data_IF_420266843172
#
_entry.id   IF_420266843172
#
_cell.length_a   1.000
_cell.length_b   1.000
_cell.length_c   1.000
_cell.angle_alpha   90.00
_cell.angle_beta   90.00
_cell.angle_gamma   90.00
#
_symmetry.space_group_name_H-M   'P 1'
#
loop_
_entity.id
_entity.type
_entity.pdbx_description
1 polymer ?
#
# COMPACT_ATOMS: atom_id res chain seq x y z
N UNK A 1 -21.16 4.92 -48.65
CA UNK A 1 -20.19 4.77 -49.35
C UNK A 1 -20.73 6.76 -50.04
N UNK A 2 -19.56 7.88 -49.34
CA UNK A 2 -19.79 9.39 -50.04
C UNK A 2 -18.61 9.79 -49.43
N UNK A 3 -17.47 9.47 -50.36
CA UNK A 3 -16.54 10.24 -50.68
C UNK A 3 -16.01 11.53 -50.52
N UNK A 4 -15.30 12.33 -49.62
CA UNK A 4 -15.30 14.07 -50.08
C UNK A 4 -14.12 13.79 -50.51
N UNK A 5 -14.00 14.25 -51.78
CA UNK A 5 -13.03 14.61 -52.84
C UNK A 5 -11.80 15.96 -51.80
N UNK A 6 -10.61 15.91 -52.01
CA UNK A 6 -9.57 17.19 -51.63
C UNK A 6 -10.20 18.31 -52.84
N UNK A 7 -10.27 19.78 -52.14
CA UNK A 7 -10.36 20.92 -52.89
C UNK A 7 -8.75 20.95 -53.43
N UNK A 8 -9.04 21.23 -55.11
CA UNK A 8 -7.79 22.04 -55.57
C UNK A 8 -7.56 23.21 -55.45
N UNK A 9 -5.97 22.96 -55.06
CA UNK A 9 -5.19 24.47 -55.56
C UNK A 9 -5.46 25.52 -55.93
N UNK A 10 -6.05 26.67 -56.13
CA UNK A 10 -5.92 27.78 -56.69
C UNK A 10 -4.83 28.21 -57.16
N UNK A 11 -4.62 28.45 -58.59
CA UNK A 11 -3.15 29.11 -58.95
C UNK A 11 -3.60 30.30 -58.45
N UNK A 12 -2.65 31.52 -58.04
CA UNK A 12 -2.13 32.51 -58.17
C UNK A 12 -1.95 33.01 -56.03
N UNK A 13 -2.07 31.47 -55.61
CA UNK A 13 -1.70 32.08 -54.17
C UNK A 13 0.00 32.42 -53.75
N UNK A 14 0.22 33.88 -53.81
CA UNK A 14 1.59 34.20 -52.95
C UNK A 14 1.95 34.10 -51.92
N UNK A 15 2.44 32.88 -51.60
CA UNK A 15 3.18 32.75 -50.30
C UNK A 15 4.30 33.41 -49.88
N UNK A 16 3.60 34.80 -48.94
CA UNK A 16 4.97 35.38 -48.04
C UNK A 16 6.00 34.03 -47.35
N UNK A 17 7.30 34.35 -47.81
CA UNK A 17 8.11 33.80 -47.47
C UNK A 17 8.61 34.72 -47.11
N UNK A 18 8.49 35.32 -45.88
CA UNK A 18 9.65 35.68 -44.80
C UNK A 18 10.48 35.14 -43.96
N UNK A 19 11.68 35.54 -44.65
CA UNK A 19 13.36 34.39 -44.49
C UNK A 19 13.36 34.94 -42.85
N UNK A 20 13.35 33.69 -41.58
CA UNK A 20 13.46 33.82 -40.45
C UNK A 20 15.00 33.68 -40.35
N UNK A 21 15.10 34.94 -39.84
CA UNK A 21 16.85 35.20 -39.13
C UNK A 21 17.17 34.26 -38.53
N UNK A 22 18.70 33.96 -38.76
CA UNK A 22 19.17 32.86 -37.89
C UNK A 22 19.91 32.89 -36.57
N UNK A 23 18.94 34.12 -35.92
CA UNK A 23 19.14 34.19 -34.20
C UNK A 23 18.19 33.39 -33.34
N UNK A 24 17.50 32.46 -33.90
CA UNK A 24 16.51 31.49 -33.22
C UNK A 24 16.79 30.19 -32.98
N UNK A 25 18.27 29.85 -32.83
CA UNK A 25 18.67 28.15 -32.88
C UNK A 25 19.44 28.19 -31.40
N UNK A 26 19.16 29.23 -30.38
CA UNK A 26 20.07 28.85 -29.28
C UNK A 26 18.80 28.76 -27.85
N UNK A 27 17.56 28.79 -28.45
CA UNK A 27 16.41 28.19 -27.44
C UNK A 27 15.84 26.56 -27.34
N UNK A 28 16.15 25.97 -28.46
CA UNK A 28 16.00 24.92 -28.50
C UNK A 28 16.79 23.88 -27.70
N UNK A 29 18.14 23.89 -27.70
CA UNK A 29 19.24 22.89 -27.07
C UNK A 29 18.95 23.00 -25.63
N UNK A 30 17.86 24.05 -24.86
CA UNK A 30 17.71 23.87 -23.46
C UNK A 30 16.51 23.27 -22.99
N UNK A 31 16.10 22.75 -23.56
CA UNK A 31 14.76 22.20 -23.85
C UNK A 31 15.03 20.89 -24.06
N UNK A 32 15.66 20.44 -24.33
CA UNK A 32 15.93 19.04 -24.94
C UNK A 32 17.04 18.21 -23.79
N UNK A 33 17.86 19.43 -23.12
CA UNK A 33 19.17 18.89 -22.23
C UNK A 33 17.97 18.61 -20.70
N UNK A 34 16.89 19.14 -20.31
CA UNK A 34 16.26 18.99 -19.31
C UNK A 34 15.25 18.18 -19.34
N UNK A 35 14.51 16.97 -20.78
CA UNK A 35 14.16 15.77 -20.87
C UNK A 35 14.94 14.88 -20.95
N UNK A 36 16.10 14.67 -20.66
CA UNK A 36 17.21 13.83 -20.66
C UNK A 36 17.92 13.15 -19.34
N UNK A 37 17.58 14.24 -18.22
CA UNK A 37 17.92 14.23 -16.88
C UNK A 37 16.64 14.07 -15.95
N UNK A 38 15.46 13.14 -16.53
CA UNK A 38 14.28 12.61 -15.41
C UNK A 38 15.29 11.14 -15.21
N UNK A 39 16.42 10.84 -15.18
CA UNK A 39 16.64 9.56 -14.45
C UNK A 39 15.91 9.76 -12.44
N UNK A 40 14.90 9.27 -12.99
CA UNK A 40 14.39 9.01 -11.71
C UNK A 40 15.37 8.02 -10.79
N UNK A 41 15.49 8.98 -10.06
CA UNK A 41 16.80 9.00 -8.83
C UNK A 41 16.02 7.93 -7.60
N UNK A 42 16.27 6.70 -8.18
CA UNK A 42 15.69 5.51 -7.65
C UNK A 42 15.49 6.07 -5.98
N UNK A 43 14.18 5.75 -5.63
CA UNK A 43 13.87 6.85 -4.17
C UNK A 43 14.34 5.20 -3.64
N UNK A 44 15.76 5.63 -2.71
CA UNK A 44 16.49 4.78 -1.37
C UNK A 44 15.17 4.73 -0.80
N UNK A 45 15.03 3.05 -0.95
CA UNK A 45 13.93 2.49 -0.10
C UNK A 45 14.14 3.13 1.44
N UNK A 46 13.13 3.59 1.88
CA UNK A 46 12.52 4.38 3.20
C UNK A 46 13.09 3.42 4.42
N UNK A 47 13.52 3.55 5.56
CA UNK A 47 13.73 2.80 6.43
C UNK A 47 12.37 2.47 7.10
N UNK A 48 11.59 1.33 7.19
CA UNK A 48 10.14 1.43 7.67
C UNK A 48 10.11 2.57 9.05
N UNK A 49 11.03 2.53 9.76
CA UNK A 49 10.73 3.55 11.37
C UNK A 49 10.63 4.97 10.97
N UNK A 50 11.69 5.38 9.66
CA UNK A 50 11.42 6.76 9.00
C UNK A 50 10.20 7.08 8.53
N UNK A 51 9.50 6.19 7.54
CA UNK A 51 8.75 6.10 7.02
C UNK A 51 7.32 5.88 8.07
N UNK A 52 7.32 5.53 8.93
CA UNK A 52 6.17 5.51 9.67
C UNK A 52 6.12 6.27 10.78
N UNK A 53 7.09 7.07 11.32
CA UNK A 53 6.90 7.93 11.86
C UNK A 53 6.84 8.82 12.29
N UNK A 54 6.70 9.71 10.69
CA UNK A 54 5.71 10.84 10.83
C UNK A 54 4.64 10.73 10.96
N UNK A 55 4.20 9.38 10.25
CA UNK A 55 2.54 9.27 10.62
C UNK A 55 1.65 8.76 11.91
N UNK A 56 2.61 8.59 13.07
CA UNK A 56 2.24 8.37 13.97
C UNK A 56 1.57 9.64 14.83
N UNK A 57 0.11 9.16 15.80
CA UNK A 57 -0.74 10.05 16.20
C UNK A 57 -1.19 11.01 15.47
N UNK A 58 -1.63 10.65 13.94
CA UNK A 58 -3.10 10.92 12.66
C UNK A 58 -3.87 10.38 13.44
N UNK A 59 -5.16 11.48 13.52
CA UNK A 59 -6.23 11.04 13.53
C UNK A 59 -7.16 9.99 12.56
N UNK A 60 -7.52 8.87 13.10
CA UNK A 60 -8.57 7.81 12.39
C UNK A 60 -9.75 8.44 11.84
N UNK A 61 -9.65 8.32 10.19
CA UNK A 61 -10.70 8.54 9.62
C UNK A 61 -11.10 7.71 8.69
N UNK A 62 -12.45 7.23 8.30
CA UNK A 62 -13.07 6.24 8.23
C UNK A 62 -12.86 6.84 6.02
N UNK A 63 -12.56 5.60 5.67
CA UNK A 63 -11.74 5.73 4.53
C UNK A 63 -10.63 6.33 3.65
N UNK A 64 -10.04 7.40 5.29
CA UNK A 64 -8.86 8.16 4.88
C UNK A 64 -7.60 7.76 4.12
N UNK A 65 -6.78 8.67 3.46
CA UNK A 65 -5.65 8.15 2.98
C UNK A 65 -4.74 9.21 2.12
N UNK A 66 -3.65 9.85 2.18
CA UNK A 66 -3.05 10.22 1.79
C UNK A 66 -2.74 9.86 0.01
N UNK A 67 -3.26 10.79 -1.39
CA UNK A 67 -3.47 10.51 -2.30
C UNK A 67 -1.87 10.68 -2.82
N UNK A 68 -0.92 10.16 -4.13
CA UNK A 68 -0.16 9.82 -4.58
C UNK A 68 0.80 11.63 -4.33
N UNK A 69 0.56 12.70 -4.44
CA UNK A 69 0.46 13.98 -4.15
C UNK A 69 0.40 14.40 -2.98
N UNK A 70 0.04 13.64 -2.00
CA UNK A 70 0.62 14.22 -0.95
C UNK A 70 -0.99 14.30 0.26
N UNK A 71 -2.44 14.81 -1.24
CA UNK A 71 -3.22 15.48 -0.35
C UNK A 71 -3.91 14.28 0.57
N UNK A 72 -4.56 14.72 1.09
CA UNK A 72 -5.65 14.23 2.35
C UNK A 72 -6.61 14.13 1.67
N UNK A 73 -7.40 12.41 1.59
CA UNK A 73 -8.23 12.63 1.02
C UNK A 73 -9.19 10.72 1.64
N UNK A 74 -10.08 10.38 0.74
CA UNK A 74 -10.96 9.12 0.84
C UNK A 74 -10.84 7.78 -0.55
N UNK A 75 -10.44 7.09 0.07
CA UNK A 75 -9.98 6.25 -1.16
C UNK A 75 -11.25 6.05 -2.12
N UNK A 76 -12.50 5.97 -1.38
CA UNK A 76 -13.95 5.91 -2.29
C UNK A 76 -14.09 7.01 -2.92
N UNK A 77 -13.69 8.40 -2.75
CA UNK A 77 -13.87 10.05 -3.01
C UNK A 77 -12.42 10.22 -3.03
N UNK A 78 -11.80 10.39 -4.00
CA UNK A 78 -10.69 11.08 -4.31
C UNK A 78 -10.34 12.30 -4.76
N UNK A 79 -11.55 13.20 -5.16
CA UNK A 79 -12.17 14.55 -5.11
C UNK A 79 -12.26 15.20 -3.71
N UNK A 80 -12.62 14.39 -2.67
CA UNK A 80 -12.58 15.12 -1.42
C UNK A 80 -11.18 15.60 -1.09
N UNK A 81 -10.87 16.67 -0.52
CA UNK A 81 -9.97 16.88 0.31
C UNK A 81 -10.31 17.75 1.80
N UNK A 82 -9.32 17.10 2.52
CA UNK A 82 -9.28 17.84 3.80
C UNK A 82 -7.92 18.35 4.38
N UNK A 83 -8.15 19.53 4.95
CA UNK A 83 -7.00 20.34 5.77
C UNK A 83 -6.26 19.20 6.60
N UNK A 84 -6.51 18.44 7.43
CA UNK A 84 -5.86 17.36 8.35
C UNK A 84 -6.02 15.91 7.93
N UNK A 85 -4.24 15.44 7.92
CA UNK A 85 -4.04 13.85 7.47
C UNK A 85 -5.49 13.07 8.51
N UNK A 86 -5.87 11.77 8.10
CA UNK A 86 -6.49 11.08 8.60
C UNK A 86 -6.32 9.69 7.62
N UNK A 87 -6.30 8.65 8.76
CA UNK A 87 -6.10 7.58 8.18
C UNK A 87 -7.17 6.34 8.60
N UNK A 88 -7.78 5.45 7.89
CA UNK A 88 -8.33 4.28 8.15
C UNK A 88 -6.86 3.01 8.20
N UNK A 89 -7.42 2.15 8.76
CA UNK A 89 -6.12 1.23 8.66
C UNK A 89 -5.29 0.61 7.50
N UNK A 90 -6.20 0.89 6.31
CA UNK A 90 -5.59 0.64 4.84
C UNK A 90 -5.20 1.60 4.32
N UNK A 91 -5.50 2.79 4.84
CA UNK A 91 -5.09 4.08 4.32
C UNK A 91 -3.72 4.80 4.69
N UNK A 92 -3.29 4.33 5.93
CA UNK A 92 -2.05 4.09 7.20
C UNK A 92 -0.80 3.14 5.76
N UNK A 93 -1.35 2.15 5.91
CA UNK A 93 -0.84 0.92 5.32
C UNK A 93 -0.20 1.48 3.88
N UNK A 94 -0.93 2.31 2.89
CA UNK A 94 -0.80 2.53 1.51
C UNK A 94 0.16 3.96 1.67
N UNK A 95 -0.31 4.38 2.63
CA UNK A 95 0.65 6.35 2.58
C UNK A 95 2.00 5.88 3.34
N UNK A 96 1.97 5.13 4.57
CA UNK A 96 3.37 4.69 4.81
C UNK A 96 3.88 3.77 3.74
N UNK A 97 3.11 3.14 2.86
CA UNK A 97 4.10 2.02 2.16
C UNK A 97 4.43 3.05 0.71
N UNK A 98 4.03 3.78 0.66
CA UNK A 98 4.64 4.99 -0.70
C UNK A 98 6.18 5.58 -0.28
N UNK A 99 6.35 5.85 1.35
CA UNK A 99 7.97 6.47 1.74
C UNK A 99 8.41 4.99 2.13
N UNK A 100 7.85 3.59 2.42
CA UNK A 100 8.49 2.31 2.62
C UNK A 100 8.99 2.22 0.79
N UNK A 101 8.62 1.80 0.20
CA UNK A 101 8.58 1.52 -0.89
C UNK A 101 9.57 2.21 -2.32
N UNK A 102 9.35 3.72 -2.18
CA UNK A 102 9.87 4.34 -2.73
C UNK A 102 8.85 4.61 -4.07
N UNK A 103 7.68 4.28 -3.65
CA UNK A 103 6.53 4.19 -4.81
C UNK A 103 5.35 5.03 -4.87
N UNK A 104 4.28 5.29 -5.95
CA UNK A 104 3.27 6.02 -5.82
C UNK A 104 2.50 5.78 -5.65
N UNK A 105 2.09 4.35 -5.46
CA UNK A 105 0.99 3.86 -5.05
C UNK A 105 -0.65 4.47 -5.32
N UNK A 106 -0.60 4.67 -7.09
CA UNK A 106 -1.88 5.42 -7.18
C UNK A 106 -3.21 4.57 -6.26
N UNK A 107 -4.32 5.31 -5.74
CA UNK A 107 -5.55 5.19 -4.55
C UNK A 107 -6.26 3.42 -5.43
N UNK A 108 -6.40 3.92 -6.81
CA UNK A 108 -7.25 3.12 -7.99
C UNK A 108 -6.57 1.58 -7.98
N UNK A 109 -5.50 1.84 -8.06
CA UNK A 109 -4.35 0.56 -7.92
C UNK A 109 -4.77 -0.07 -6.66
N UNK A 110 -5.04 0.70 -6.02
CA UNK A 110 -4.42 -0.35 -4.40
C UNK A 110 -6.48 -0.63 -4.08
N UNK A 111 -7.14 -0.15 -4.67
CA UNK A 111 -8.05 -0.44 -4.12
C UNK A 111 -8.81 -1.94 -5.23
N UNK A 112 -8.38 -2.53 -6.21
CA UNK A 112 -8.32 -3.31 -7.10
C UNK A 112 -8.65 -4.86 -6.25
N UNK A 113 -9.46 -5.41 -6.52
CA UNK A 113 -10.12 -6.62 -6.11
C UNK A 113 -9.36 -7.47 -6.81
N UNK A 114 -8.42 -8.04 -6.66
CA UNK A 114 -7.76 -9.75 -7.49
C UNK A 114 -8.01 -10.82 -7.44
N UNK A 115 -8.75 -10.82 -6.85
CA UNK A 115 -9.40 -12.04 -6.43
C UNK A 115 -10.97 -12.37 -7.13
N UNK A 116 -11.69 -10.88 -7.10
CA UNK A 116 -12.81 -11.47 -7.47
C UNK A 116 -13.80 -11.49 -6.18
N UNK A 117 -13.35 -11.41 -4.85
CA UNK A 117 -14.03 -12.13 -3.66
C UNK A 117 -14.58 -11.43 -2.95
N UNK A 118 -14.57 -9.64 -3.17
CA UNK A 118 -14.99 -8.65 -2.89
C UNK A 118 -16.79 -8.91 -2.65
N UNK A 119 -17.31 -8.40 -1.56
CA UNK A 119 -18.27 -8.36 -1.39
C UNK A 119 -19.29 -8.12 -2.88
N UNK A 120 -20.68 -8.51 -3.10
CA UNK A 120 -21.37 -7.99 -4.14
C UNK A 120 -21.88 -5.93 -3.97
N UNK A 121 -21.74 -5.75 -2.72
CA UNK A 121 -21.87 -4.11 -3.18
C UNK A 121 -20.17 -3.13 -3.45
N UNK A 122 -19.18 -4.13 -2.74
CA UNK A 122 -17.78 -3.51 -2.86
C UNK A 122 -16.92 -4.13 -4.46
N UNK A 123 -17.58 -4.33 -5.72
CA UNK A 123 -16.95 -4.76 -6.98
C UNK A 123 -15.21 -4.58 -6.78
N UNK A 124 -15.11 -3.20 -6.49
CA UNK A 124 -13.46 -2.50 -6.36
C UNK A 124 -12.96 -1.88 -4.75
N UNK A 125 -13.37 -2.96 -4.06
CA UNK A 125 -12.37 -3.41 -3.02
C UNK A 125 -13.50 -2.16 -2.04
N UNK A 126 -14.06 -1.34 -1.72
CA UNK A 126 -14.72 -0.63 -0.95
C UNK A 126 -14.89 -1.11 0.08
N UNK A 127 -15.02 -2.14 0.32
CA UNK A 127 -15.88 -3.16 1.69
C UNK A 127 -14.73 -3.64 1.87
N UNK A 128 -13.98 -2.79 2.53
CA UNK A 128 -12.56 -3.01 2.89
C UNK A 128 -12.01 -4.57 3.36
N UNK A 129 -13.52 -5.10 3.84
CA UNK A 129 -13.30 -6.83 4.20
C UNK A 129 -12.04 -7.70 3.43
N UNK A 130 -11.21 -7.49 2.97
CA UNK A 130 -10.06 -8.05 1.64
C UNK A 130 -8.96 -7.32 2.25
N UNK A 131 -8.15 -7.04 3.22
CA UNK A 131 -7.18 -6.73 3.75
C UNK A 131 -5.95 -7.58 2.78
N UNK A 132 -6.67 -8.78 2.40
CA UNK A 132 -5.30 -9.49 1.85
C UNK A 132 -4.61 -9.10 0.20
N UNK A 133 -5.95 -8.64 -0.38
CA UNK A 133 -5.84 -7.74 -1.90
C UNK A 133 -4.93 -7.20 -1.50
N UNK A 134 -5.21 -5.71 -0.81
CA UNK A 134 -4.39 -4.79 -0.39
C UNK A 134 -2.97 -4.84 -0.34
N UNK A 135 -2.48 -5.97 0.57
CA UNK A 135 -1.25 -6.85 0.59
C UNK A 135 -0.64 -6.67 -0.63
N UNK A 136 -1.12 -7.39 -1.66
CA UNK A 136 -0.79 -7.89 -2.76
C UNK A 136 -0.92 -6.61 -3.86
N UNK A 137 -1.68 -5.94 -3.62
CA UNK A 137 -1.64 -4.81 -4.69
C UNK A 137 -0.58 -3.62 -4.26
N UNK A 138 0.05 -3.53 -2.73
CA UNK A 138 0.94 -2.71 -2.43
C UNK A 138 2.52 -3.38 -2.77
N UNK A 139 2.38 -4.73 -2.57
CA UNK A 139 3.58 -5.61 -3.00
C UNK A 139 3.94 -6.20 -4.47
N UNK A 140 2.98 -5.13 -5.44
CA UNK A 140 2.77 -5.61 -6.59
C UNK A 140 4.13 -5.82 -7.24
N UNK A 141 4.82 -6.46 -7.87
CA UNK A 141 6.34 -6.83 -8.66
C UNK A 141 7.20 -7.11 -7.77
N UNK A 142 6.97 -7.37 -6.09
CA UNK A 142 7.98 -7.91 -5.64
C UNK A 142 7.85 -9.27 -5.30
N UNK A 143 8.77 -10.02 -4.81
CA UNK A 143 8.91 -10.55 -4.53
C UNK A 143 8.56 -11.31 -2.98
N UNK A 144 7.61 -11.84 -2.74
CA UNK A 144 6.53 -12.13 -1.52
C UNK A 144 6.87 -13.56 -0.72
N UNK A 145 6.97 -13.48 0.20
CA UNK A 145 7.15 -14.95 1.55
C UNK A 145 5.96 -14.75 2.58
N UNK A 146 5.36 -15.46 2.54
CA UNK A 146 4.35 -15.79 4.09
C UNK A 146 4.92 -15.88 5.32
N UNK A 147 5.22 -14.94 6.21
CA UNK A 147 6.08 -15.40 7.51
C UNK A 147 4.71 -16.50 8.26
N UNK A 148 5.55 -17.42 8.62
CA UNK A 148 4.53 -18.85 9.09
C UNK A 148 5.04 -19.29 10.77
N UNK A 149 4.60 -19.78 11.81
CA UNK A 149 5.09 -20.63 12.79
C UNK A 149 5.87 -21.92 12.24
N UNK A 150 7.24 -21.94 12.69
CA UNK A 150 7.65 -23.44 12.48
C UNK A 150 7.15 -24.28 12.42
N UNK A 151 7.69 -25.42 11.33
CA UNK A 151 6.80 -26.53 11.26
C UNK A 151 5.67 -26.24 10.39
N UNK A 152 4.95 -25.17 9.46
CA UNK A 152 4.07 -24.87 8.50
C UNK A 152 4.74 -24.74 7.41
N UNK A 153 4.04 -25.01 6.45
CA UNK A 153 4.33 -24.53 5.42
C UNK A 153 2.97 -23.74 4.23
N UNK A 154 3.68 -22.93 3.18
CA UNK A 154 2.87 -22.16 2.76
C UNK A 154 2.87 -22.48 1.04
N UNK A 155 2.47 -22.28 0.53
CA UNK A 155 2.39 -22.18 -0.87
C UNK A 155 3.46 -21.50 -1.22
N UNK A 156 4.55 -21.81 -2.62
CA UNK A 156 5.77 -20.95 -2.89
C UNK A 156 5.22 -19.87 -3.51
N UNK A 157 3.73 -19.27 -3.69
CA UNK A 157 3.06 -18.52 -4.24
C UNK A 157 2.53 -17.31 -3.39
N UNK A 158 2.71 -16.47 -2.50
CA UNK A 158 1.56 -16.02 -1.75
C UNK A 158 0.32 -15.50 -2.29
N UNK A 159 0.16 -14.89 -3.86
CA UNK A 159 -0.64 -14.47 -4.65
C UNK A 159 -1.68 -15.56 -5.30
N UNK A 160 -1.36 -17.06 -5.27
CA UNK A 160 -1.71 -18.25 -5.34
C UNK A 160 -2.71 -18.79 -3.80
N UNK A 161 -2.30 -18.23 -2.82
CA UNK A 161 -3.39 -18.24 -1.82
C UNK A 161 -4.67 -18.03 -1.73
N UNK A 162 -5.17 -19.26 -1.61
CA UNK A 162 -6.81 -19.08 -1.10
C UNK A 162 -6.98 -18.11 0.27
N UNK A 163 -7.48 -16.90 0.51
CA UNK A 163 -7.70 -16.61 1.81
C UNK A 163 -8.65 -17.14 2.59
N UNK A 164 -9.42 -17.98 1.68
CA UNK A 164 -10.59 -18.65 2.56
C UNK A 164 -10.20 -19.65 3.40
N UNK A 165 -9.13 -20.20 2.77
CA UNK A 165 -8.67 -21.17 3.18
C UNK A 165 -7.63 -21.25 4.54
N UNK A 166 -6.40 -19.96 4.10
CA UNK A 166 -5.15 -19.96 4.29
C UNK A 166 -5.13 -18.57 5.09
N UNK A 167 -5.29 -18.31 6.61
CA UNK A 167 -5.11 -17.16 7.46
C UNK A 167 -4.73 -16.88 8.66
N UNK A 168 -3.02 -17.74 7.96
CA UNK A 168 -2.39 -17.84 8.74
C UNK A 168 -1.91 -18.58 9.90
N UNK A 169 -2.16 -17.74 10.97
CA UNK A 169 -1.93 -18.19 12.12
C UNK A 169 -3.05 -17.67 13.45
N UNK A 170 -3.21 -18.38 14.83
CA UNK A 170 -4.34 -17.60 15.64
C UNK A 170 -3.52 -16.63 16.24
N UNK A 171 -3.97 -15.36 16.44
CA UNK A 171 -3.54 -13.96 17.13
C UNK A 171 -3.22 -13.87 18.13
N UNK A 172 -3.62 -14.46 19.17
CA UNK A 172 -3.73 -14.88 20.75
C UNK A 172 -2.27 -15.91 21.08
N UNK A 173 -1.83 -16.66 20.14
CA UNK A 173 -0.77 -17.79 19.79
C UNK A 173 1.08 -17.08 20.25
N UNK A 174 1.19 -17.27 21.22
CA UNK A 174 2.76 -16.44 21.79
C UNK A 174 3.73 -17.73 21.31
N UNK A 175 3.87 -18.80 21.21
CA UNK A 175 4.70 -19.78 20.30
C UNK A 175 5.14 -18.98 18.95
N UNK A 176 3.79 -18.76 18.43
CA UNK A 176 3.39 -18.75 17.23
C UNK A 176 3.95 -17.38 16.53
N UNK A 177 4.05 -15.95 17.77
CA UNK A 177 4.30 -14.54 17.81
C UNK A 177 5.98 -14.81 17.58
N UNK A 178 6.64 -15.89 18.93
CA UNK A 178 7.90 -16.17 19.01
C UNK A 178 8.52 -16.30 17.71
N UNK A 179 8.04 -17.31 17.41
CA UNK A 179 8.60 -18.18 15.98
C UNK A 179 8.47 -17.11 14.72
N UNK A 180 7.89 -15.55 14.36
CA UNK A 180 7.63 -15.42 13.61
C UNK A 180 8.19 -13.84 13.61
N UNK A 181 8.23 -13.45 14.65
CA UNK A 181 8.99 -12.47 15.09
C UNK A 181 10.50 -12.74 15.14
N UNK A 182 11.14 -13.96 15.38
CA UNK A 182 12.67 -14.37 15.08
C UNK A 182 12.73 -14.43 13.22
N UNK A 183 11.50 -14.47 12.58
CA UNK A 183 12.18 -14.75 10.84
C UNK A 183 11.87 -13.42 10.08
N UNK A 184 11.48 -12.23 10.61
CA UNK A 184 11.67 -10.73 10.31
C UNK A 184 13.29 -10.58 10.20
N UNK A 185 13.51 -10.45 8.78
CA UNK A 185 15.07 -10.15 8.12
C UNK A 185 15.55 -8.44 8.15
N UNK A 186 16.28 -7.64 8.54
CA UNK A 186 16.58 -6.32 7.64
C UNK A 186 16.66 -6.30 6.27
N UNK A 187 16.29 -5.35 5.91
CA UNK A 187 15.68 -4.85 4.41
C UNK A 187 14.68 -5.48 3.79
N UNK A 188 13.41 -5.63 4.84
CA UNK A 188 12.23 -6.34 4.33
C UNK A 188 11.35 -5.60 5.35
N UNK A 189 9.68 -5.74 4.75
CA UNK A 189 8.92 -5.22 5.49
C UNK A 189 7.81 -6.36 5.14
N UNK A 190 7.33 -6.22 6.61
CA UNK A 190 5.84 -7.51 6.60
C UNK A 190 4.07 -7.02 6.79
N UNK A 191 3.67 -7.02 6.26
CA UNK A 191 2.50 -6.27 5.81
C UNK A 191 1.18 -7.55 6.25
N UNK A 192 0.63 -7.27 7.89
CA UNK A 192 -0.53 -8.25 8.09
C UNK A 192 -1.74 -8.04 7.54
N UNK A 193 -2.69 -8.89 7.53
CA UNK A 193 -3.78 -9.06 7.90
C UNK A 193 -4.45 -9.63 8.90
N UNK A 194 -5.80 -9.20 9.20
CA UNK A 194 -6.30 -9.48 10.65
C UNK A 194 -7.44 -10.24 9.59
N UNK A 195 -7.81 -11.87 10.04
CA UNK A 195 -9.39 -12.26 9.75
C UNK A 195 -9.71 -12.67 11.03
N UNK A 196 -11.32 -12.64 11.13
CA UNK A 196 -12.17 -13.52 11.98
C UNK A 196 -13.45 -13.96 10.65
N UNK A 197 -13.92 -15.34 11.53
CA UNK A 197 -15.05 -15.56 11.13
C UNK A 197 -16.46 -14.82 11.58
N UNK A 198 -17.56 -14.02 10.88
CA UNK A 198 -18.61 -13.91 11.59
C UNK A 198 -19.66 -14.92 11.51
N UNK A 199 -21.02 -15.57 11.41
CA UNK A 199 -21.62 -16.34 10.84
C UNK A 199 -21.31 -17.41 9.53
N UNK A 200 -20.26 -17.79 9.69
CA UNK A 200 -19.88 -18.42 8.30
C UNK A 200 -18.97 -17.82 7.44
N UNK A 201 -19.05 -16.42 7.23
CA UNK A 201 -18.37 -15.39 6.44
C UNK A 201 -16.95 -15.16 7.08
N UNK A 202 -16.09 -15.24 6.32
CA UNK A 202 -14.30 -14.86 6.63
C UNK A 202 -14.70 -13.51 6.42
N UNK A 203 -14.35 -11.97 7.37
CA UNK A 203 -13.33 -11.18 7.36
C UNK A 203 -12.43 -10.97 7.41
N UNK A 204 -11.52 -9.93 6.64
CA UNK A 204 -10.31 -9.43 7.22
C UNK A 204 -10.46 -8.08 7.73
N UNK A 205 -10.70 -8.03 8.77
CA UNK A 205 -11.03 -6.34 9.37
C UNK A 205 -10.35 -5.52 9.49
N UNK A 206 -8.75 -5.94 9.36
CA UNK A 206 -7.66 -5.30 9.88
C UNK A 206 -6.57 -5.29 9.24
N UNK A 207 -5.90 -4.33 8.97
CA UNK A 207 -4.31 -4.58 8.46
C UNK A 207 -3.17 -4.06 9.08
N UNK A 208 -2.17 -3.70 8.77
CA UNK A 208 -1.11 -3.05 9.46
C UNK A 208 0.42 -3.80 9.20
N UNK A 209 1.21 -3.00 9.90
CA UNK A 209 2.93 -3.34 9.31
C UNK A 209 3.48 -3.56 10.51
N UNK A 210 4.57 -4.64 9.35
CA UNK A 210 5.18 -5.65 10.88
C UNK A 210 6.76 -5.37 10.28
N UNK A 211 7.72 -4.40 11.30
CA UNK A 211 8.79 -4.18 10.47
C UNK A 211 10.30 -4.69 11.96
N UNK A 212 11.20 -4.94 11.52
CA UNK A 212 12.25 -4.69 12.65
C UNK A 212 12.69 -3.53 12.85
N UNK A 213 13.75 -2.31 13.36
CA UNK A 213 14.37 -1.59 13.42
C UNK A 213 15.96 -1.98 13.09
N UNK A 214 17.00 -1.36 13.11
CA UNK A 214 18.59 -1.84 12.83
C UNK A 214 18.91 -2.43 14.00
N UNK A 215 18.09 -2.29 15.92
CA UNK A 215 18.54 -2.97 16.83
C UNK A 215 17.91 -4.45 16.88
N UNK A 216 17.00 -4.60 15.80
CA UNK A 216 16.21 -6.04 15.79
C UNK A 216 15.12 -5.98 16.87
N UNK A 217 14.44 -4.68 17.43
CA UNK A 217 13.09 -4.46 18.12
C UNK A 217 12.26 -4.75 17.14
N UNK A 218 11.07 -5.29 17.07
CA UNK A 218 10.21 -5.76 16.24
C UNK A 218 8.92 -4.59 16.58
N UNK A 219 8.29 -3.77 15.35
CA UNK A 219 6.74 -3.51 15.77
C UNK A 219 6.15 -3.13 14.92
N UNK A 220 4.55 -3.21 15.19
CA UNK A 220 3.58 -3.41 14.99
C UNK A 220 2.97 -2.35 14.55
N UNK A 221 2.73 -1.25 13.29
CA UNK A 221 2.49 -0.21 13.38
C UNK A 221 0.76 -0.23 12.42
N UNK A 222 -0.01 0.30 12.46
CA UNK A 222 -1.45 0.72 12.21
C UNK A 222 -2.08 1.63 12.73
N UNK A 223 -3.39 1.94 12.39
CA UNK A 223 -4.36 2.80 12.39
C UNK A 223 -5.71 2.03 12.79
N UNK A 224 -6.45 2.70 13.98
CA UNK A 224 -7.53 2.46 14.60
C UNK A 224 -8.14 2.99 15.48
N UNK A 225 -9.37 3.02 15.66
CA UNK A 225 -10.59 4.26 15.78
C UNK A 225 -10.39 4.43 17.56
N UNK A 226 -10.77 5.70 17.85
CA UNK A 226 -10.16 6.12 18.79
C UNK A 226 -8.81 6.15 19.25
N UNK A 227 -7.52 5.03 18.58
CA UNK A 227 -6.08 5.60 19.00
C UNK A 227 -5.62 6.32 17.89
N UNK A 228 -6.39 6.28 16.56
CA UNK A 228 -5.58 6.74 15.15
C UNK A 228 -4.61 5.59 15.06
N UNK A 229 -3.36 6.35 14.50
CA UNK A 229 -2.10 5.72 13.75
C UNK A 229 -1.28 5.57 15.12
N UNK A 230 -0.70 4.00 15.30
CA UNK A 230 0.58 4.21 16.76
C UNK A 230 1.00 3.16 16.51
N UNK A 231 1.83 2.58 16.84
CA UNK A 231 2.65 1.27 17.05
C UNK A 231 3.13 1.01 18.13
N UNK A 232 3.02 -0.68 18.65
CA UNK A 232 3.57 -1.61 19.01
C UNK A 232 4.83 -2.03 19.20
N UNK A 233 5.52 -1.82 20.22
CA UNK A 233 6.87 -2.70 20.45
C UNK A 233 6.41 -4.62 20.28
N UNK A 234 6.54 -4.99 19.60
CA UNK A 234 6.49 -6.64 20.00
C UNK A 234 7.43 -7.47 20.15
N UNK A 235 8.64 -6.93 20.38
CA UNK A 235 9.54 -7.79 21.27
C UNK A 235 9.89 -7.59 22.21
N UNK A 236 8.78 -6.50 22.90
CA UNK A 236 8.69 -5.93 24.48
C UNK A 236 7.50 -6.83 25.20
N UNK A 237 7.65 -7.33 26.42
CA UNK A 237 6.16 -7.84 27.03
C UNK A 237 5.45 -7.02 27.02
N UNK A 238 5.67 -5.43 27.43
CA UNK A 238 4.61 -4.87 27.75
C UNK A 238 3.80 -4.39 26.02
N UNK A 239 4.74 -4.31 25.08
CA UNK A 239 3.99 -4.10 23.71
C UNK A 239 3.25 -4.95 23.58
N UNK A 240 3.26 -6.45 23.67
CA UNK A 240 2.89 -7.84 23.34
C UNK A 240 1.29 -7.75 24.08
N UNK A 241 1.67 -7.47 25.71
CA UNK A 241 0.36 -7.32 26.39
C UNK A 241 -0.52 -6.09 25.72
N UNK A 242 -0.21 -5.44 25.29
CA UNK A 242 -0.70 -3.97 24.52
C UNK A 242 -1.30 -4.58 23.56
N UNK A 243 -0.60 -5.03 22.25
CA UNK A 243 -0.94 -6.14 21.29
C UNK A 243 -2.42 -6.86 21.56
N UNK A 244 -1.71 -7.79 22.36
CA UNK A 244 -2.95 -8.49 22.68
C UNK A 244 -4.38 -8.15 23.72
N UNK A 245 -4.21 -7.10 24.14
CA UNK A 245 -5.10 -6.49 24.80
C UNK A 245 -6.34 -5.59 23.78
N UNK A 246 -5.42 -4.86 22.69
CA UNK A 246 -6.26 -4.22 20.95
C UNK A 246 -6.98 -5.15 21.02
N UNK A 247 -6.77 -6.60 20.46
CA UNK A 247 -7.46 -7.28 19.58
C UNK A 247 -7.95 -8.79 20.75
N UNK A 248 -8.14 -7.94 22.04
CA UNK A 248 -8.62 -9.36 22.90
C UNK A 248 -10.27 -9.46 22.83
N UNK A 249 -11.19 -8.74 21.97
CA UNK A 249 -12.73 -8.55 21.23
C UNK A 249 -12.64 -9.77 20.66
N UNK A 250 -13.47 -10.62 21.65
CA UNK A 250 -13.85 -12.26 21.10
C UNK A 250 -15.17 -12.75 20.44
N UNK A 251 -16.21 -11.63 20.19
CA UNK A 251 -17.63 -11.70 20.62
C UNK A 251 -17.72 -12.33 18.76
N UNK A 252 -17.00 -11.73 17.72
CA UNK A 252 -16.84 -12.58 16.66
C UNK A 252 -15.55 -13.39 16.13
N UNK A 253 -15.76 -14.65 16.87
CA UNK A 253 -14.97 -15.68 16.94
C UNK A 253 -13.50 -15.55 17.32
N UNK A 254 -12.87 -16.40 16.46
CA UNK A 254 -11.15 -16.39 16.84
C UNK A 254 -10.68 -15.70 15.65
N UNK A 255 -9.61 -15.14 16.15
CA UNK A 255 -9.10 -14.00 15.23
C UNK A 255 -7.61 -15.00 14.68
N UNK A 256 -7.36 -14.31 13.10
CA UNK A 256 -6.31 -15.14 13.04
C UNK A 256 -5.42 -13.81 12.16
N UNK A 257 -4.32 -14.50 11.72
CA UNK A 257 -3.10 -13.21 11.03
C UNK A 257 -2.52 -13.81 10.24
N UNK A 258 -2.60 -13.72 8.88
CA UNK A 258 -1.56 -13.34 7.99
C UNK A 258 -0.10 -12.37 7.57
N UNK A 259 0.72 -12.87 7.34
CA UNK A 259 2.10 -11.89 7.45
C UNK A 259 2.50 -12.00 6.14
N UNK A 260 2.88 -11.12 5.57
CA UNK A 260 3.96 -11.23 3.85
C UNK A 260 4.72 -10.46 4.29
N UNK A 261 5.80 -11.20 3.90
CA UNK A 261 7.07 -10.06 3.44
C UNK A 261 7.48 -9.68 2.46
N UNK A 262 8.12 -8.45 1.87
CA UNK A 262 7.97 -8.09 0.73
C UNK A 262 9.81 -7.23 1.34
N UNK A 263 10.40 -7.51 0.04
CA UNK A 263 12.02 -6.85 0.22
C UNK A 263 12.15 -5.82 0.20
N UNK A 264 12.55 -4.59 0.94
CA UNK A 264 13.06 -3.33 0.75
C UNK A 264 13.71 -2.96 -1.11
N UNK A 265 13.10 -2.00 -1.66
CA UNK A 265 13.81 -1.63 -2.59
C UNK A 265 15.43 -1.48 -2.36
N UNK A 266 16.35 -1.94 -3.37
CA UNK A 266 17.75 -1.44 -2.95
C UNK A 266 17.75 -0.31 -3.92
#
# INVERSE_FOLDING_TARGET
>A
MSGKRPQSLRPGYRMDVTPLSPRGQFVVSGLVLAAVLAVAIPALAGDPGAAVTPLLGVAYRDDGVDDPAGRHTLFANQSATFPDRGYNCSGFVVTASRGILGRPLPLEAMRRDRKGDSGKTAPAGEDWDFGYDLILNVTDGLPRRVLLPAGQTAPAAPEALDAARFRGFPLHDAAAWASVLGQLRPGEIAYATLSKEITGRLYYYHVGLLYADASGRAYFAHATPGKGSHRLELTSPAGMAAFKKEFAEKRFGEKWILLVAAPLPR
#
